data_IF_968816513824
#
_entry.id   IF_968816513824
#
_cell.length_a   1.000
_cell.length_b   1.000
_cell.length_c   1.000
_cell.angle_alpha   90.00
_cell.angle_beta   90.00
_cell.angle_gamma   90.00
#
_symmetry.space_group_name_H-M   'P 1'
#
loop_
_entity.id
_entity.type
_entity.pdbx_description
1 polymer ?
#
# COMPACT_ATOMS: atom_id res chain seq x y z
N UNK A 1 -3.31 -1.19 15.05
CA UNK A 1 -2.89 0.24 14.55
C UNK A 1 -4.40 0.65 13.93
N UNK A 2 -4.65 1.89 14.35
CA UNK A 2 -5.99 2.13 13.18
C UNK A 2 -4.98 2.87 11.92
N UNK A 3 -6.10 2.96 10.88
CA UNK A 3 -5.36 3.18 9.70
C UNK A 3 -4.88 4.59 9.29
N UNK A 4 -5.48 5.50 10.17
CA UNK A 4 -4.89 7.01 10.25
C UNK A 4 -3.19 6.74 10.97
N UNK A 5 -2.88 6.06 11.69
CA UNK A 5 -1.64 5.94 11.93
C UNK A 5 -0.58 5.17 10.95
N UNK A 6 -1.16 4.94 9.65
CA UNK A 6 -0.75 3.75 9.14
C UNK A 6 -0.46 5.14 8.17
N UNK A 7 -1.52 6.15 8.03
CA UNK A 7 -0.85 6.89 6.66
C UNK A 7 0.11 8.27 7.39
N UNK A 8 -0.25 7.97 8.56
CA UNK A 8 0.96 8.86 9.53
C UNK A 8 3.11 8.48 9.36
N UNK A 9 2.50 6.83 9.45
CA UNK A 9 3.62 6.39 9.26
C UNK A 9 3.86 6.64 7.80
N UNK A 10 3.20 6.50 6.49
CA UNK A 10 3.53 6.60 5.30
C UNK A 10 3.92 7.94 4.89
N UNK A 11 3.51 8.65 5.91
CA UNK A 11 3.93 10.57 5.20
C UNK A 11 4.92 10.43 6.01
N UNK A 12 5.50 9.54 6.73
CA UNK A 12 7.04 9.99 7.72
C UNK A 12 8.11 9.64 6.89
N UNK A 13 7.70 8.21 5.79
CA UNK A 13 8.52 7.70 5.67
C UNK A 13 9.05 8.01 3.95
N UNK A 14 7.60 8.27 3.20
CA UNK A 14 7.96 8.90 2.22
C UNK A 14 6.47 10.65 1.82
N UNK A 15 7.77 11.45 2.62
CA UNK A 15 7.53 12.82 2.49
C UNK A 15 6.96 13.30 0.99
N UNK A 16 7.49 12.81 0.28
CA UNK A 16 7.55 13.35 -1.65
C UNK A 16 6.65 13.01 -2.11
N UNK A 17 5.70 11.87 -1.47
CA UNK A 17 4.58 11.48 -2.10
C UNK A 17 3.31 11.51 -1.03
N UNK A 18 3.49 12.10 0.03
CA UNK A 18 2.34 12.70 1.20
C UNK A 18 2.16 14.08 0.60
N UNK A 19 0.87 14.35 1.60
CA UNK A 19 0.84 16.02 1.67
C UNK A 19 0.36 16.30 0.21
N UNK A 20 0.21 17.27 -0.20
CA UNK A 20 -0.32 17.96 -1.14
C UNK A 20 -0.09 17.33 -2.45
N UNK A 21 0.30 16.35 -2.69
CA UNK A 21 0.63 14.94 -3.78
C UNK A 21 -0.61 13.68 -3.87
N UNK A 22 -1.11 14.00 -2.10
CA UNK A 22 -2.22 12.70 -2.04
C UNK A 22 -3.82 13.58 -2.75
N UNK A 23 -4.48 12.23 -3.40
CA UNK A 23 -5.70 13.05 -4.06
C UNK A 23 -6.53 12.49 -2.71
N UNK A 24 -6.56 11.09 -2.38
CA UNK A 24 -7.10 10.93 -1.14
C UNK A 24 -6.54 9.02 -0.79
N UNK A 25 -6.97 8.77 0.29
CA UNK A 25 -6.53 7.06 0.63
C UNK A 25 -7.63 6.50 1.49
N UNK A 26 -7.55 5.55 1.37
CA UNK A 26 -8.79 4.71 2.33
C UNK A 26 -7.86 3.44 2.65
N UNK A 27 -8.55 2.74 3.85
CA UNK A 27 -8.37 1.30 4.37
C UNK A 27 -8.18 0.17 3.41
N UNK A 28 -7.13 -0.26 2.85
CA UNK A 28 -6.57 -1.45 2.29
C UNK A 28 -6.56 -2.60 3.36
N UNK A 29 -7.31 -2.75 4.00
CA UNK A 29 -7.08 -4.00 5.15
C UNK A 29 -6.24 -3.95 6.46
N UNK A 30 -6.35 -4.53 7.26
CA UNK A 30 -5.38 -4.64 8.68
C UNK A 30 -3.65 -3.96 8.22
N UNK A 31 -3.68 -2.73 8.97
CA UNK A 31 -2.33 -2.08 8.87
C UNK A 31 -2.16 -1.82 7.35
N UNK A 32 -3.26 -2.14 6.24
CA UNK A 32 -2.79 -1.06 4.83
C UNK A 32 -3.72 0.00 4.53
N UNK A 33 -3.05 0.91 4.10
CA UNK A 33 -4.03 1.44 3.17
C UNK A 33 -3.81 1.60 2.17
N UNK A 34 -4.55 2.72 0.92
CA UNK A 34 -4.24 2.37 -0.57
C UNK A 34 -4.35 3.97 -0.67
N UNK A 35 -3.32 4.55 -1.40
CA UNK A 35 -3.27 5.69 -1.35
C UNK A 35 -3.72 6.49 -3.00
N UNK A 36 -4.26 7.40 -3.44
CA UNK A 36 -4.41 7.71 -4.67
C UNK A 36 -4.09 9.05 -4.75
N UNK A 37 -2.83 9.51 -5.66
CA UNK A 37 -2.07 11.01 -5.88
C UNK A 37 -3.16 11.39 -6.97
N UNK A 38 -2.35 12.77 -6.98
CA UNK A 38 -3.54 12.95 -7.76
C UNK A 38 -3.18 13.28 -9.59
N UNK A 39 -1.89 12.76 -9.57
CA UNK A 39 -1.50 12.47 -10.82
C UNK A 39 -2.38 10.95 -11.28
N UNK A 40 -2.55 10.31 -10.26
CA UNK A 40 -3.84 9.32 -10.74
C UNK A 40 -3.18 7.80 -10.30
N UNK A 41 -2.01 7.63 -9.86
CA UNK A 41 -1.15 6.88 -9.49
C UNK A 41 -1.82 6.48 -8.55
N UNK A 42 -1.31 4.87 -7.91
CA UNK A 42 -1.91 4.48 -6.89
C UNK A 42 -1.34 3.50 -6.04
N UNK A 43 -0.97 3.61 -4.26
CA UNK A 43 -0.15 2.76 -4.05
C UNK A 43 -0.47 2.09 -2.91
N UNK A 44 -0.28 1.29 -2.59
CA UNK A 44 -0.70 0.21 -0.94
C UNK A 44 0.58 0.49 -0.28
N UNK A 45 0.32 1.18 1.11
CA UNK A 45 1.42 0.97 1.34
C UNK A 45 0.91 0.26 2.98
N UNK A 46 1.75 -0.55 3.40
CA UNK A 46 1.17 -1.79 4.34
C UNK A 46 2.55 -1.51 5.57
N UNK A 47 1.80 -1.14 6.76
CA UNK A 47 2.79 -1.43 8.40
C UNK A 47 2.81 -2.26 8.85
N UNK A 48 3.95 -3.30 9.07
CA UNK A 48 4.24 -4.08 9.54
C UNK A 48 4.61 -3.82 11.45
N UNK A 49 5.44 -3.20 11.02
CA UNK A 49 6.60 -2.76 12.59
C UNK A 49 7.36 -1.61 12.16
N UNK A 50 8.07 -0.97 13.48
CA UNK A 50 9.04 -0.11 12.73
C UNK A 50 10.04 -0.23 11.73
N UNK A 51 10.48 -1.37 11.46
CA UNK A 51 11.27 -1.78 10.89
C UNK A 51 11.07 -2.29 9.21
N UNK A 52 9.97 -3.21 9.56
CA UNK A 52 9.05 -3.87 8.73
C UNK A 52 7.56 -3.01 7.70
N UNK A 53 8.11 -2.69 6.34
CA UNK A 53 6.71 -1.93 5.86
C UNK A 53 6.68 -2.38 4.32
N UNK A 54 6.02 -2.17 3.59
CA UNK A 54 5.65 -2.92 2.56
C UNK A 54 4.79 -1.41 1.32
N UNK A 55 5.75 -1.10 0.11
CA UNK A 55 5.25 0.16 -0.23
C UNK A 55 5.14 -0.47 -1.48
N UNK A 56 4.19 -0.57 -2.47
CA UNK A 56 3.81 -0.96 -3.87
C UNK A 56 2.86 -0.29 -4.39
N UNK A 57 3.10 -0.52 -5.63
CA UNK A 57 2.24 0.21 -6.68
C UNK A 57 1.01 -0.60 -6.71
N UNK A 58 -0.14 -0.11 -7.25
CA UNK A 58 -1.60 -1.18 -7.52
C UNK A 58 -1.24 -2.16 -8.95
N UNK A 59 -0.60 -1.90 -9.55
CA UNK A 59 0.41 -3.23 -10.46
C UNK A 59 1.04 -4.54 -9.94
N UNK A 60 1.74 -3.56 -9.08
CA UNK A 60 2.57 -4.87 -8.16
C UNK A 60 2.40 -5.56 -7.23
N UNK A 61 0.74 -4.98 -6.82
CA UNK A 61 0.44 -5.35 -5.36
C UNK A 61 -0.64 -6.77 -5.92
N UNK A 62 -1.67 -5.92 -7.34
CA UNK A 62 -2.02 -7.08 -7.80
C UNK A 62 -1.25 -8.42 -8.30
N UNK A 63 -0.19 -7.94 -9.10
CA UNK A 63 0.20 -8.85 -9.79
C UNK A 63 1.05 -10.03 -8.67
N UNK A 64 1.49 -9.41 -7.62
CA UNK A 64 1.63 -10.46 -6.47
C UNK A 64 0.70 -11.30 -5.98
N UNK A 65 -0.65 -10.95 -5.92
CA UNK A 65 -1.64 -11.88 -5.68
C UNK A 65 -1.95 -12.91 -6.65
N UNK A 66 -2.13 -12.23 -7.93
CA UNK A 66 -2.09 -12.55 -9.34
C UNK A 66 -1.51 -14.08 -9.13
N UNK A 67 0.09 -14.49 -8.99
CA UNK A 67 0.79 -14.82 -9.14
C UNK A 67 0.89 -16.06 -8.05
N UNK A 68 0.68 -15.42 -6.75
CA UNK A 68 0.69 -16.34 -5.72
C UNK A 68 -1.19 -17.60 -5.79
N UNK A 69 -1.82 -16.67 -6.41
CA UNK A 69 -2.93 -17.82 -6.64
C UNK A 69 -2.77 -18.94 -8.36
N UNK A 70 -1.91 -18.09 -8.94
CA UNK A 70 -1.53 -19.38 -10.08
C UNK A 70 -0.84 -20.16 -9.56
N UNK A 71 0.34 -19.80 -8.96
CA UNK A 71 1.20 -20.60 -8.16
C UNK A 71 0.38 -21.48 -7.48
N UNK A 72 -0.47 -21.38 -6.79
CA UNK A 72 -1.59 -22.59 -5.83
C UNK A 72 -2.56 -23.39 -6.98
N UNK A 73 -2.75 -22.82 -7.82
CA UNK A 73 -3.37 -23.76 -8.88
C UNK A 73 -2.07 -24.58 -9.45
N UNK A 74 -1.04 -23.94 -10.26
CA UNK A 74 0.18 -24.77 -10.82
C UNK A 74 0.30 -25.67 -9.78
N UNK A 75 0.06 -26.13 -8.99
CA UNK A 75 0.87 -27.06 -7.83
C UNK A 75 0.07 -28.33 -7.78
N UNK A 76 -0.69 -28.51 -8.34
CA UNK A 76 -2.00 -29.29 -8.47
C UNK A 76 -1.31 -30.18 -9.56
#
# INVERSE_FOLDING_TARGET
>A
MVHNDVYKRFALYFPDYAGNCVECWFPNGKNSIRIRQKNKQEFIFTFLNDKEWRFETIDSYLRALFEKNAKKGASK
#
